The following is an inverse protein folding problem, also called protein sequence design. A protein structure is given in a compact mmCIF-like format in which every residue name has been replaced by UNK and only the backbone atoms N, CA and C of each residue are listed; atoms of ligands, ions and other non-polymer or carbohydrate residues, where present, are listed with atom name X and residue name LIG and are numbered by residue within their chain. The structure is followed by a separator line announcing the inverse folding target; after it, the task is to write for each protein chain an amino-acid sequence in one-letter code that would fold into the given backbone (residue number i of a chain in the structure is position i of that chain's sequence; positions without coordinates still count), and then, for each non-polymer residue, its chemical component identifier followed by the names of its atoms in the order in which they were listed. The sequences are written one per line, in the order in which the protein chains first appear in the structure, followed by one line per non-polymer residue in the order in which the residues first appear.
data_IF_100363298099
#
_entry.id   IF_100363298099
#
_cell.length_a   1.000
_cell.length_b   1.000
_cell.length_c   1.000
_cell.angle_alpha   90.00
_cell.angle_beta   90.00
_cell.angle_gamma   90.00
#
_symmetry.space_group_name_H-M   'P 1'
#
loop_
_entity.id
_entity.type
_entity.pdbx_description
1 polymer ?
#
# COMPACT_ATOMS: atom_id res chain seq x y z
N UNK A 1 -19.55 7.97 -9.84
CA UNK A 1 -19.09 6.70 -8.50
C UNK A 1 -17.63 6.16 -9.36
N UNK A 2 -16.76 7.21 -8.46
CA UNK A 2 -15.07 6.60 -8.82
C UNK A 2 -14.88 5.70 -8.04
N UNK A 3 -13.87 4.66 -8.53
CA UNK A 3 -13.73 3.49 -7.27
C UNK A 3 -12.41 4.06 -7.79
N UNK A 4 -11.51 4.16 -6.73
CA UNK A 4 -9.90 4.75 -6.58
C UNK A 4 -9.50 3.95 -5.69
N UNK A 5 -7.99 3.48 -5.78
CA UNK A 5 -7.37 2.64 -4.45
C UNK A 5 -7.23 3.92 -4.10
N UNK A 6 -7.04 3.01 -2.49
CA UNK A 6 -6.62 4.39 -1.34
C UNK A 6 -5.70 4.81 -1.39
N UNK A 7 -4.26 3.84 -1.86
CA UNK A 7 -3.36 4.95 -1.62
C UNK A 7 -2.68 6.09 -2.84
N UNK A 8 -3.89 6.19 -4.08
CA UNK A 8 -3.99 7.09 -5.01
C UNK A 8 -4.66 8.62 -3.96
N UNK A 9 -5.39 8.41 -3.83
CA UNK A 9 -6.02 9.60 -3.07
C UNK A 9 -5.76 9.60 -1.50
N UNK A 10 -5.18 9.34 -0.78
CA UNK A 10 -4.84 9.12 0.16
C UNK A 10 -4.06 10.44 0.60
N UNK A 11 -3.31 11.33 0.05
CA UNK A 11 -2.83 13.19 -0.49
C UNK A 11 -4.03 13.91 0.18
N UNK A 12 -5.28 13.23 -0.90
CA UNK A 12 -6.30 14.38 -0.86
C UNK A 12 -7.23 14.08 -0.11
N UNK A 13 -7.31 12.75 0.88
CA UNK A 13 -7.75 12.68 1.61
C UNK A 13 -7.02 13.15 2.87
N UNK A 14 -5.97 13.15 3.40
CA UNK A 14 -5.19 13.65 4.29
C UNK A 14 -5.14 15.31 4.22
N UNK A 15 -5.24 16.21 3.14
CA UNK A 15 -5.45 17.31 2.75
C UNK A 15 -7.27 17.93 2.89
N UNK A 16 -7.84 16.79 3.38
CA UNK A 16 -9.91 16.98 3.28
C UNK A 16 -10.11 17.79 2.02
N UNK A 17 -9.45 17.65 1.20
CA UNK A 17 -10.27 17.97 -0.66
C UNK A 17 -11.15 16.74 -0.66
N UNK A 18 -10.77 15.33 -0.67
CA UNK A 18 -12.06 14.27 -0.61
C UNK A 18 -12.28 13.99 0.85
N UNK A 19 -13.67 13.52 1.12
CA UNK A 19 -14.25 12.61 2.36
C UNK A 19 -14.78 11.73 1.61
N UNK A 20 -14.35 10.35 2.51
CA UNK A 20 -14.85 9.30 2.03
C UNK A 20 -16.29 8.93 2.36
N UNK A 21 -17.10 8.29 1.64
CA UNK A 21 -18.36 8.22 2.09
C UNK A 21 -18.74 6.43 1.69
N UNK A 22 -19.72 5.86 2.54
CA UNK A 22 -19.90 4.69 2.93
C UNK A 22 -18.75 3.79 3.33
N UNK A 23 -18.05 4.26 4.11
CA UNK A 23 -16.83 3.80 5.26
C UNK A 23 -17.46 1.75 5.55
N UNK A 24 -18.56 2.00 6.40
CA UNK A 24 -19.29 0.73 6.53
C UNK A 24 -19.70 -0.31 5.46
N UNK A 25 -19.58 0.20 4.09
CA UNK A 25 -19.17 -0.86 2.76
C UNK A 25 -18.19 -1.16 2.18
N UNK A 26 -17.11 -0.50 2.65
CA UNK A 26 -15.35 -1.15 2.24
C UNK A 26 -15.09 -2.34 2.33
N UNK A 27 -14.11 -3.06 1.16
CA UNK A 27 -14.15 -4.11 1.31
C UNK A 27 -12.69 -4.40 2.68
N UNK A 28 -12.84 -5.79 2.66
CA UNK A 28 -11.21 -5.42 3.40
C UNK A 28 -9.90 -5.18 2.21
N UNK A 29 -9.02 -4.68 3.10
CA UNK A 29 -7.84 -4.36 2.57
C UNK A 29 -7.00 -5.28 1.40
N UNK A 30 -6.99 -4.86 0.37
CA UNK A 30 -6.48 -6.06 -0.53
C UNK A 30 -5.09 -6.06 -0.23
N UNK A 31 -4.22 -7.18 -0.04
CA UNK A 31 -3.51 -8.05 0.38
C UNK A 31 -2.05 -6.84 -0.99
N UNK A 32 -1.16 -6.46 -0.27
CA UNK A 32 0.08 -6.20 -1.00
C UNK A 32 1.06 -6.83 -0.95
N UNK A 33 1.64 -7.78 -2.26
CA UNK A 33 2.90 -8.28 -1.94
C UNK A 33 3.94 -7.75 -2.93
N UNK A 34 5.20 -8.03 -2.25
CA UNK A 34 6.38 -7.69 -3.27
C UNK A 34 7.14 -9.30 -4.06
N UNK A 35 6.78 -8.94 -5.27
CA UNK A 35 6.84 -9.75 -5.95
C UNK A 35 8.35 -10.11 -6.93
N UNK A 36 9.77 -10.95 -6.55
CA UNK A 36 10.35 -11.07 -7.56
C UNK A 36 10.90 -12.52 -8.36
N UNK A 37 11.54 -12.01 -9.35
CA UNK A 37 11.59 -13.10 -10.02
C UNK A 37 12.38 -13.83 -9.28
N UNK A 38 11.71 -15.26 -8.94
CA UNK A 38 13.12 -16.32 -8.11
C UNK A 38 13.47 -17.40 -9.11
N UNK A 39 14.60 -16.94 -9.68
CA UNK A 39 15.44 -17.98 -10.09
C UNK A 39 16.64 -18.18 -9.78
N UNK A 40 17.14 -18.37 -8.91
CA UNK A 40 18.18 -18.97 -8.27
C UNK A 40 18.11 -17.90 -6.41
N UNK A 41 18.95 -17.86 -6.07
CA UNK A 41 19.43 -17.60 -4.80
C UNK A 41 19.43 -15.77 -4.76
N UNK A 42 18.54 -15.49 -3.90
CA UNK A 42 18.70 -13.89 -4.01
C UNK A 42 19.79 -12.74 -3.95
N UNK A 43 20.02 -12.11 -4.49
CA UNK A 43 20.94 -11.58 -4.65
C UNK A 43 20.97 -10.68 -3.45
N UNK A 44 22.26 -10.30 -1.90
CA UNK A 44 22.46 -9.38 -1.00
C UNK A 44 21.94 -8.32 -1.35
N UNK A 45 21.58 -7.74 -1.91
CA UNK A 45 20.98 -6.34 -2.66
C UNK A 45 19.69 -6.33 -2.59
N UNK A 46 19.23 -7.43 -3.24
CA UNK A 46 17.65 -7.39 -3.54
C UNK A 46 17.06 -7.96 -2.22
N UNK A 47 17.76 -8.52 -0.97
CA UNK A 47 17.42 -9.26 -0.14
C UNK A 47 17.45 -7.59 1.07
N UNK A 48 18.37 -6.95 0.24
CA UNK A 48 18.34 -5.22 1.71
C UNK A 48 17.60 -4.67 1.13
N UNK A 49 17.21 -4.59 0.04
CA UNK A 49 15.86 -4.27 -0.31
C UNK A 49 14.47 -3.99 -0.29
N UNK A 50 14.50 -5.17 0.08
CA UNK A 50 12.84 -6.04 0.54
C UNK A 50 13.50 -5.25 1.75
N UNK A 51 14.42 -5.74 2.73
CA UNK A 51 14.55 -5.87 3.94
C UNK A 51 14.04 -4.23 4.35
N UNK A 52 14.66 -3.08 3.42
CA UNK A 52 14.52 -1.52 3.80
C UNK A 52 13.03 -0.88 3.43
N UNK A 53 12.19 -2.10 2.47
CA UNK A 53 11.50 -1.42 1.41
C UNK A 53 10.01 -2.25 2.77
N UNK A 54 9.97 -3.14 2.74
CA UNK A 54 9.04 -4.30 3.34
C UNK A 54 8.30 -3.42 4.63
N UNK A 55 8.71 -2.83 5.40
CA UNK A 55 8.36 -2.24 6.52
C UNK A 55 7.71 -0.97 6.31
N UNK A 56 8.86 -0.25 6.10
CA UNK A 56 8.21 1.28 5.36
C UNK A 56 7.10 1.28 4.21
N UNK A 57 6.97 0.30 3.56
CA UNK A 57 5.79 0.27 3.12
C UNK A 57 4.31 -0.51 3.50
N UNK A 58 4.64 -1.35 4.97
CA UNK A 58 3.90 -1.76 5.31
C UNK A 58 3.54 -0.34 6.35
N UNK A 59 3.93 0.73 6.92
CA UNK A 59 3.48 1.66 7.70
C UNK A 59 3.13 2.46 6.66
N UNK A 60 3.18 2.63 5.44
CA UNK A 60 2.79 3.57 4.97
C UNK A 60 1.46 3.37 3.99
N UNK A 61 1.18 2.43 3.85
CA UNK A 61 -0.03 1.06 3.76
C UNK A 61 -1.32 0.93 4.67
N UNK A 62 -0.82 0.98 6.07
CA UNK A 62 -1.49 1.05 7.30
C UNK A 62 -1.59 2.23 7.76
N UNK A 63 -1.36 3.54 7.33
CA UNK A 63 -1.61 4.64 7.13
C UNK A 63 -2.78 5.70 5.92
N UNK A 64 -2.89 4.55 4.82
CA UNK A 64 -3.86 4.93 4.04
C UNK A 64 -4.71 4.12 4.14
N UNK A 65 -4.97 3.32 4.75
CA UNK A 65 -6.70 2.72 5.83
C UNK A 65 -6.84 3.56 6.64
N UNK A 66 -7.98 4.29 6.15
CA UNK A 66 -9.01 4.64 7.25
C UNK A 66 -10.00 3.96 8.06
#
# INVERSE_FOLDING_TARGET
MTRVLSYQIAAAVRSGTLCPVLEAFEPQPWPVNLVHAGQGLLPVKLRAFLDFAAPRLKERLAQATW
#
